data_IF_603517080902
#
_entry.id   IF_603517080902
#
_cell.length_a   1.000
_cell.length_b   1.000
_cell.length_c   1.000
_cell.angle_alpha   90.00
_cell.angle_beta   90.00
_cell.angle_gamma   90.00
#
_symmetry.space_group_name_H-M   'P 1'
#
loop_
_entity.id
_entity.type
_entity.pdbx_description
1 polymer ?
#
# COMPACT_ATOMS: atom_id res chain seq x y z
N UNK A 1 -46.69 -36.56 -51.73
CA UNK A 1 -46.89 -35.88 -50.71
C UNK A 1 -45.76 -36.24 -49.64
N UNK A 2 -44.41 -35.24 -50.01
CA UNK A 2 -43.79 -34.52 -49.15
C UNK A 2 -43.73 -34.22 -48.19
N UNK A 3 -43.05 -35.02 -46.85
CA UNK A 3 -43.15 -34.46 -45.71
C UNK A 3 -41.72 -34.37 -45.40
N UNK A 4 -41.45 -32.63 -45.45
CA UNK A 4 -40.07 -31.83 -44.80
C UNK A 4 -40.72 -32.30 -43.43
N UNK A 5 -39.37 -32.79 -43.08
CA UNK A 5 -39.10 -32.72 -41.83
C UNK A 5 -38.00 -31.69 -41.20
N UNK A 6 -38.43 -30.58 -40.98
CA UNK A 6 -37.75 -29.84 -40.15
C UNK A 6 -36.78 -29.86 -39.61
N UNK A 7 -35.91 -30.49 -39.17
CA UNK A 7 -34.94 -30.59 -37.82
C UNK A 7 -34.79 -29.07 -37.72
N UNK A 8 -35.28 -28.37 -36.83
CA UNK A 8 -34.85 -27.38 -36.15
C UNK A 8 -33.13 -27.65 -34.89
N UNK A 9 -32.21 -27.72 -35.47
CA UNK A 9 -30.97 -27.85 -34.47
C UNK A 9 -30.98 -26.35 -33.33
N UNK A 10 -31.89 -26.36 -32.23
CA UNK A 10 -31.81 -25.82 -31.18
C UNK A 10 -30.00 -25.49 -31.10
N UNK A 11 -28.67 -24.52 -31.43
CA UNK A 11 -27.51 -25.32 -30.68
C UNK A 11 -27.86 -23.96 -29.56
N UNK A 12 -27.68 -24.65 -28.24
CA UNK A 12 -27.54 -23.84 -27.30
C UNK A 12 -26.11 -23.50 -26.67
N UNK A 13 -25.79 -22.46 -27.05
CA UNK A 13 -25.06 -21.92 -27.22
C UNK A 13 -24.48 -21.91 -25.43
N UNK A 14 -23.99 -22.34 -24.73
CA UNK A 14 -23.45 -22.54 -23.08
C UNK A 14 -22.43 -20.87 -23.59
N UNK A 15 -22.99 -19.87 -23.07
CA UNK A 15 -22.27 -19.08 -22.49
C UNK A 15 -21.48 -19.30 -21.35
N UNK A 16 -20.32 -19.53 -21.61
CA UNK A 16 -19.47 -20.44 -20.35
C UNK A 16 -19.34 -18.74 -19.42
N UNK A 17 -19.53 -18.63 -18.71
CA UNK A 17 -19.54 -17.06 -18.00
C UNK A 17 -18.13 -17.61 -16.95
N UNK A 18 -17.20 -16.88 -17.75
CA UNK A 18 -15.87 -16.65 -17.34
C UNK A 18 -15.86 -16.50 -16.10
N UNK A 19 -15.90 -16.89 -14.54
CA UNK A 19 -16.20 -16.34 -13.52
C UNK A 19 -14.65 -15.91 -13.10
N UNK A 20 -14.40 -14.46 -12.86
CA UNK A 20 -13.43 -13.76 -12.53
C UNK A 20 -12.29 -14.76 -11.52
N UNK A 21 -11.48 -14.34 -11.86
CA UNK A 21 -10.28 -15.18 -11.04
C UNK A 21 -10.35 -14.75 -9.87
N UNK A 22 -10.21 -15.52 -8.54
CA UNK A 22 -10.53 -14.93 -7.11
C UNK A 22 -9.41 -15.69 -6.65
N UNK A 23 -8.98 -14.31 -5.62
CA UNK A 23 -7.75 -14.98 -4.78
C UNK A 23 -8.74 -16.06 -3.68
N UNK A 24 -7.62 -17.33 -3.62
CA UNK A 24 -8.63 -17.88 -2.13
C UNK A 24 -7.68 -18.55 -1.33
N UNK A 25 -7.69 -18.61 -0.53
CA UNK A 25 -7.05 -18.99 1.00
C UNK A 25 -5.92 -20.25 0.23
N UNK A 26 -5.07 -20.19 0.40
CA UNK A 26 -4.32 -21.82 0.21
C UNK A 26 -3.73 -21.66 -1.30
N UNK A 27 -4.26 -20.21 -1.98
CA UNK A 27 -3.55 -19.94 -2.98
C UNK A 27 -2.12 -20.20 -3.37
N UNK A 28 -0.95 -20.41 -4.29
CA UNK A 28 0.55 -20.09 -4.54
C UNK A 28 0.47 -18.71 -5.07
N UNK A 29 1.48 -18.07 -4.67
CA UNK A 29 2.11 -16.85 -4.59
C UNK A 29 3.61 -16.85 -5.22
N UNK A 30 3.57 -15.96 -6.24
CA UNK A 30 5.11 -15.67 -6.61
C UNK A 30 5.32 -14.40 -6.54
N UNK A 31 6.21 -13.83 -5.50
CA UNK A 31 6.67 -12.22 -5.16
C UNK A 31 8.01 -12.10 -6.91
N UNK A 32 7.31 -10.96 -7.46
CA UNK A 32 8.34 -10.50 -7.92
C UNK A 32 9.65 -9.66 -7.72
N UNK A 33 10.71 -9.78 -8.33
CA UNK A 33 11.80 -9.30 -7.59
C UNK A 33 11.51 -7.22 -7.51
N UNK A 34 11.87 -6.83 -6.24
CA UNK A 34 10.86 -5.62 -6.74
C UNK A 34 12.35 -4.67 -6.08
N UNK A 35 13.43 -5.03 -6.23
CA UNK A 35 14.75 -4.00 -5.71
C UNK A 35 14.77 -4.38 -3.92
N UNK A 36 14.63 -5.21 -3.54
CA UNK A 36 14.68 -5.73 -2.14
C UNK A 36 13.36 -5.68 -1.33
N UNK A 37 12.02 -5.26 -2.09
CA UNK A 37 11.18 -5.19 -1.38
C UNK A 37 10.03 -6.50 -0.85
N UNK A 38 10.65 -7.34 -1.98
CA UNK A 38 10.11 -8.72 -2.00
C UNK A 38 10.27 -9.20 -1.19
N UNK A 39 11.72 -8.95 -0.25
CA UNK A 39 11.90 -9.96 1.67
C UNK A 39 11.04 -9.57 2.18
N UNK A 40 10.89 -8.04 2.74
CA UNK A 40 10.06 -7.43 3.52
C UNK A 40 8.63 -7.80 3.29
N UNK A 41 8.14 -7.76 1.86
CA UNK A 41 6.52 -8.05 1.67
C UNK A 41 6.42 -9.65 1.87
N UNK A 42 7.56 -10.26 1.67
CA UNK A 42 7.45 -11.84 2.27
C UNK A 42 7.31 -12.33 3.71
N UNK A 43 8.14 -11.62 4.38
CA UNK A 43 8.46 -11.39 5.82
C UNK A 43 6.77 -11.35 6.31
N UNK A 44 6.43 -10.04 5.77
CA UNK A 44 5.21 -9.21 6.23
C UNK A 44 3.78 -10.62 6.51
N UNK A 45 3.97 -11.11 5.01
CA UNK A 45 2.97 -12.10 4.75
C UNK A 45 2.87 -12.86 5.69
N UNK A 46 4.09 -13.99 6.23
CA UNK A 46 4.19 -14.71 6.91
C UNK A 46 4.03 -14.32 8.33
N UNK A 47 4.25 -13.18 9.03
CA UNK A 47 3.97 -12.31 10.16
C UNK A 47 2.48 -12.34 10.22
N UNK A 48 2.33 -11.71 9.44
CA UNK A 48 0.13 -11.50 9.53
C UNK A 48 -0.43 -12.73 9.37
N UNK A 49 0.21 -13.83 8.51
CA UNK A 49 -0.54 -15.58 8.59
C UNK A 49 -1.40 -15.08 7.62
N UNK A 50 -1.14 -14.45 6.37
CA UNK A 50 -1.95 -14.13 5.20
C UNK A 50 -1.94 -15.36 4.63
N UNK A 51 -3.18 -15.96 4.39
CA UNK A 51 -3.82 -17.32 4.18
C UNK A 51 -3.16 -17.30 2.58
N UNK A 52 -1.64 -17.44 2.43
CA UNK A 52 -1.17 -17.94 0.66
C UNK A 52 0.02 -18.78 0.93
N UNK A 53 0.36 -19.18 0.31
CA UNK A 53 1.38 -20.24 -0.17
C UNK A 53 2.90 -19.30 -1.00
N UNK A 54 3.75 -19.06 -0.39
CA UNK A 54 4.57 -18.23 -1.37
C UNK A 54 5.92 -19.45 -1.96
N UNK A 55 5.35 -19.01 -2.99
CA UNK A 55 6.81 -19.82 -4.02
C UNK A 55 7.53 -19.42 -4.60
N UNK A 56 9.09 -19.75 -4.52
CA UNK A 56 10.08 -19.25 -5.39
C UNK A 56 10.14 -19.71 -6.93
N UNK A 57 9.56 -20.24 -7.32
CA UNK A 57 9.31 -21.21 -8.77
C UNK A 57 7.89 -20.58 -9.15
N UNK A 58 8.30 -19.19 -10.15
CA UNK A 58 7.31 -18.86 -10.90
C UNK A 58 6.36 -19.59 -11.64
N UNK A 59 6.76 -20.60 -12.38
CA UNK A 59 6.01 -21.55 -12.94
C UNK A 59 4.76 -22.22 -11.97
N UNK A 60 5.10 -22.36 -10.62
CA UNK A 60 4.39 -22.88 -9.70
C UNK A 60 3.26 -22.21 -8.99
N UNK A 61 3.08 -20.79 -9.25
CA UNK A 61 2.61 -20.16 -8.99
C UNK A 61 1.16 -19.79 -9.49
N UNK A 62 0.09 -19.95 -8.76
CA UNK A 62 -1.04 -19.12 -9.53
C UNK A 62 -1.17 -17.77 -10.08
N UNK A 63 -0.47 -17.03 -8.44
CA UNK A 63 -0.94 -15.69 -9.01
C UNK A 63 0.82 -15.40 -8.86
N UNK A 64 0.92 -13.92 -9.05
CA UNK A 64 2.17 -13.12 -9.19
C UNK A 64 1.75 -11.88 -8.61
N UNK A 65 2.87 -11.82 -7.58
CA UNK A 65 2.64 -10.35 -6.83
C UNK A 65 3.22 -8.92 -7.72
N UNK A 66 3.63 -8.15 -8.13
CA UNK A 66 4.05 -6.90 -8.49
C UNK A 66 4.22 -5.98 -7.75
N UNK A 67 4.98 -5.09 -7.67
CA UNK A 67 4.76 -3.90 -7.20
C UNK A 67 5.42 -2.35 -7.85
N UNK A 68 5.01 -1.59 -7.56
CA UNK A 68 5.87 -0.20 -7.68
C UNK A 68 6.62 0.34 -6.54
N UNK A 69 7.41 0.24 -6.43
CA UNK A 69 7.94 1.10 -5.21
C UNK A 69 8.66 2.72 -5.72
N UNK A 70 7.77 3.44 -5.12
CA UNK A 70 8.26 5.13 -5.15
C UNK A 70 9.09 5.57 -3.53
N UNK A 71 10.03 5.76 -4.40
CA UNK A 71 10.47 6.85 -3.12
C UNK A 71 10.60 8.13 -3.20
N UNK A 72 9.99 9.21 -2.52
CA UNK A 72 10.74 10.34 -2.44
C UNK A 72 11.79 10.67 -1.62
N UNK A 73 12.63 10.94 -2.23
CA UNK A 73 13.99 11.26 -1.74
C UNK A 73 13.62 12.31 -0.64
N UNK A 74 14.48 12.26 0.58
CA UNK A 74 14.10 13.63 1.90
C UNK A 74 14.48 15.02 0.53
N UNK A 75 13.47 15.76 0.94
CA UNK A 75 13.45 17.12 0.62
C UNK A 75 14.59 17.65 1.72
N UNK A 76 16.24 18.30 1.57
CA UNK A 76 16.48 18.99 2.38
C UNK A 76 15.58 19.72 2.36
N UNK A 77 15.54 19.88 4.01
CA UNK A 77 14.43 21.06 4.30
C UNK A 77 15.27 22.31 3.99
N UNK A 78 15.06 23.14 3.34
CA UNK A 78 15.40 24.43 3.20
C UNK A 78 15.67 25.44 4.47
N UNK A 79 16.36 24.96 5.31
CA UNK A 79 16.37 25.53 6.48
C UNK A 79 16.11 27.58 6.45
N UNK A 80 15.17 27.84 6.11
CA UNK A 80 15.14 29.62 6.18
C UNK A 80 15.40 28.94 8.02
N UNK A 81 16.24 29.49 7.91
CA UNK A 81 16.95 30.50 9.55
C UNK A 81 16.47 31.60 9.25
N UNK A 82 14.85 31.87 9.80
CA UNK A 82 14.85 33.25 9.70
C UNK A 82 14.93 33.69 11.03
N UNK A 83 16.50 34.30 11.02
CA UNK A 83 16.97 35.22 11.97
C UNK A 83 16.70 36.27 12.35
N UNK A 84 15.26 36.14 12.26
CA UNK A 84 13.60 37.46 12.94
C UNK A 84 13.59 37.25 14.38
N UNK A 85 14.21 36.74 15.11
CA UNK A 85 14.20 36.88 16.55
C UNK A 85 14.47 38.29 16.82
N UNK A 86 14.09 39.21 16.43
CA UNK A 86 14.51 40.70 16.88
C UNK A 86 13.09 40.72 17.70
N UNK A 87 14.02 39.80 19.33
CA UNK A 87 12.71 40.56 19.87
C UNK A 87 12.40 42.17 20.44
N UNK A 88 11.38 42.33 19.52
CA UNK A 88 10.96 43.66 20.38
C UNK A 88 10.29 43.76 21.59
N UNK A 89 10.88 44.02 22.73
CA UNK A 89 10.64 44.04 23.90
C UNK A 89 9.50 45.44 23.76
N UNK A 90 8.58 45.01 23.65
CA UNK A 90 6.71 45.99 23.76
C UNK A 90 7.12 46.77 25.17
N UNK A 91 7.49 47.55 25.73
CA UNK A 91 7.63 48.19 26.87
C UNK A 91 5.98 48.25 27.20
N UNK A 92 5.21 47.57 27.96
CA UNK A 92 3.92 47.82 28.07
C UNK A 92 3.59 45.95 28.43
N UNK A 93 4.02 45.20 27.70
CA UNK A 93 3.03 43.58 28.23
C UNK A 93 3.40 43.28 29.50
N UNK A 94 2.27 42.72 30.30
CA UNK A 94 2.53 42.39 31.71
C UNK A 94 3.66 40.92 31.40
N UNK A 95 4.37 40.69 32.51
CA UNK A 95 5.37 39.74 32.75
C UNK A 95 4.69 38.01 32.40
N UNK A 96 3.45 38.14 32.73
CA UNK A 96 2.58 36.83 31.92
C UNK A 96 2.40 36.68 31.05
N UNK A 97 1.50 37.74 30.33
CA UNK A 97 2.04 37.58 28.69
C UNK A 97 3.45 37.53 27.46
N UNK A 98 4.25 37.99 28.26
CA UNK A 98 5.90 37.82 27.91
C UNK A 98 5.89 36.28 28.02
N UNK A 99 5.82 35.48 29.27
CA UNK A 99 5.91 34.39 29.68
C UNK A 99 5.38 33.14 28.09
N UNK A 100 3.81 33.60 28.27
CA UNK A 100 2.92 33.10 27.73
C UNK A 100 3.66 32.79 25.79
N UNK A 101 4.01 34.22 25.13
CA UNK A 101 4.45 34.74 23.89
C UNK A 101 5.48 33.76 23.70
N UNK A 102 6.48 33.80 24.41
CA UNK A 102 7.66 32.85 24.81
C UNK A 102 7.36 31.54 24.68
N UNK A 103 6.76 30.81 25.46
CA UNK A 103 5.85 29.98 25.19
C UNK A 103 5.79 29.13 24.41
N UNK A 104 4.53 30.21 23.77
CA UNK A 104 4.53 29.89 22.14
C UNK A 104 5.02 29.61 20.95
N UNK A 105 6.21 30.37 21.09
CA UNK A 105 7.29 30.48 20.17
C UNK A 105 8.01 29.41 20.26
N UNK A 106 8.33 29.03 21.72
CA UNK A 106 9.01 27.46 21.29
C UNK A 106 8.14 26.28 21.49
N UNK A 107 7.40 26.46 21.48
CA UNK A 107 6.47 25.89 20.92
C UNK A 107 6.37 25.56 19.31
N UNK A 108 6.14 26.54 18.88
CA UNK A 108 6.10 26.44 17.72
C UNK A 108 7.26 26.31 16.77
N UNK A 109 8.27 26.77 17.05
CA UNK A 109 9.66 26.18 16.33
C UNK A 109 10.30 24.41 16.84
N UNK A 110 9.79 23.77 17.67
CA UNK A 110 10.25 22.55 18.39
C UNK A 110 8.38 21.44 17.46
N UNK A 111 7.81 22.33 17.26
CA UNK A 111 7.14 21.91 16.18
C UNK A 111 7.48 21.88 14.85
N UNK A 112 8.35 23.29 14.34
CA UNK A 112 8.96 22.85 12.97
C UNK A 112 9.58 22.11 12.50
N UNK A 113 10.92 22.25 14.16
CA UNK A 113 11.74 21.30 13.69
C UNK A 113 11.57 19.96 13.51
N UNK A 114 10.87 19.14 14.07
CA UNK A 114 9.99 17.76 13.91
C UNK A 114 9.15 17.44 12.94
N UNK A 115 8.18 18.31 12.19
CA UNK A 115 8.01 18.55 10.75
C UNK A 115 9.56 18.47 9.82
N UNK A 116 10.03 18.97 9.93
CA UNK A 116 11.22 19.01 9.08
C UNK A 116 12.35 17.73 9.48
N UNK A 117 12.47 17.45 10.66
CA UNK A 117 12.97 15.89 11.03
C UNK A 117 12.14 15.02 10.17
N UNK A 118 10.69 14.95 10.39
CA UNK A 118 9.98 14.19 9.62
C UNK A 118 9.94 14.28 7.97
N UNK A 119 10.09 15.09 7.44
CA UNK A 119 10.33 15.93 5.88
C UNK A 119 11.75 14.75 5.69
N UNK A 120 12.60 15.43 6.56
CA UNK A 120 14.08 14.88 6.21
C UNK A 120 14.55 12.97 6.39
N UNK A 121 13.30 12.35 6.56
CA UNK A 121 13.83 10.76 6.52
C UNK A 121 12.78 9.94 5.40
N UNK A 122 12.46 11.36 4.47
CA UNK A 122 11.56 10.85 3.46
C UNK A 122 10.55 9.94 3.35
N UNK A 123 9.77 9.27 2.30
CA UNK A 123 8.59 9.16 2.12
C UNK A 123 8.85 7.81 1.50
N UNK A 124 8.29 6.75 1.77
CA UNK A 124 7.81 5.02 0.63
C UNK A 124 6.98 5.08 0.65
N UNK A 125 6.35 5.30 -0.85
CA UNK A 125 5.24 4.62 -1.38
C UNK A 125 5.17 3.24 -2.15
N UNK A 126 4.55 2.24 -2.10
CA UNK A 126 4.35 1.38 -2.54
C UNK A 126 3.14 0.84 -2.82
N UNK A 127 3.30 0.55 -4.22
CA UNK A 127 1.72 -0.27 -4.91
C UNK A 127 2.07 -1.77 -5.34
N UNK A 128 1.37 -2.37 -4.60
CA UNK A 128 1.37 -4.01 -5.01
C UNK A 128 0.28 -4.45 -5.93
N UNK A 129 0.11 -5.01 -6.64
CA UNK A 129 -0.81 -5.82 -7.32
C UNK A 129 -0.69 -7.10 -7.58
N UNK A 130 -1.84 -7.83 -7.37
CA UNK A 130 -1.78 -9.50 -7.53
C UNK A 130 -2.68 -9.97 -8.92
N UNK A 131 -1.89 -10.28 -9.84
CA UNK A 131 -2.29 -10.68 -11.47
C UNK A 131 -2.51 -12.19 -11.65
N UNK A 132 -3.49 -12.94 -11.89
CA UNK A 132 -3.17 -13.93 -12.31
C UNK A 132 -2.91 -14.19 -13.57
N UNK A 133 -1.63 -14.54 -13.99
CA UNK A 133 -1.38 -15.12 -14.93
C UNK A 133 -1.97 -15.73 -16.06
N UNK A 134 -2.69 -16.71 -16.07
CA UNK A 134 -3.48 -16.74 -17.10
C UNK A 134 -4.00 -15.96 -18.16
N UNK A 135 -5.04 -14.84 -17.48
CA UNK A 135 -5.74 -14.12 -18.10
C UNK A 135 -5.30 -12.78 -17.92
N UNK A 136 -4.16 -12.39 -17.56
CA UNK A 136 -3.15 -11.20 -17.16
C UNK A 136 -4.79 -10.43 -16.54
N UNK A 137 -5.56 -10.43 -15.03
CA UNK A 137 -6.02 -9.82 -14.88
C UNK A 137 -5.65 -9.57 -13.65
N UNK A 138 -5.79 -8.12 -13.31
CA UNK A 138 -5.56 -7.82 -11.71
C UNK A 138 -7.05 -7.95 -10.84
N UNK A 139 -6.24 -9.21 -9.70
CA UNK A 139 -7.76 -9.39 -9.03
C UNK A 139 -7.36 -8.82 -7.51
N UNK A 140 -6.11 -8.00 -7.36
CA UNK A 140 -5.98 -7.52 -5.87
C UNK A 140 -4.83 -6.30 -6.22
N UNK A 141 -5.46 -5.20 -5.78
CA UNK A 141 -4.77 -3.79 -5.89
C UNK A 141 -4.74 -3.24 -4.84
N UNK A 142 -3.54 -2.72 -3.90
CA UNK A 142 -3.33 -1.94 -2.82
C UNK A 142 -2.17 -0.48 -2.72
N UNK A 143 -2.30 0.41 -2.53
CA UNK A 143 -1.13 1.28 -2.24
C UNK A 143 -1.21 1.36 -0.71
N UNK A 144 0.35 1.50 0.02
CA UNK A 144 0.57 1.64 1.09
C UNK A 144 1.45 3.12 1.09
N UNK A 145 1.55 4.06 2.11
CA UNK A 145 2.87 5.22 1.88
C UNK A 145 2.89 5.46 3.55
N UNK A 146 4.11 5.03 4.27
CA UNK A 146 4.65 5.51 4.88
C UNK A 146 5.86 6.28 5.02
N UNK A 147 6.05 7.45 6.02
CA UNK A 147 7.33 8.38 6.21
C UNK A 147 8.15 7.58 7.58
N UNK A 148 9.39 7.96 8.09
CA UNK A 148 9.95 8.14 8.75
C UNK A 148 10.81 6.67 8.77
N UNK A 149 11.53 6.21 9.99
CA UNK A 149 12.19 4.95 10.07
C UNK A 149 11.61 3.85 9.80
N UNK A 150 12.26 2.57 9.19
CA UNK A 150 11.31 1.18 8.57
C UNK A 150 10.53 1.78 7.74
N UNK A 151 10.40 2.45 6.89
CA UNK A 151 9.32 2.49 5.37
C UNK A 151 8.62 1.25 5.26
N UNK A 152 10.31 0.58 4.61
CA UNK A 152 9.45 -0.41 3.80
C UNK A 152 8.81 -1.82 4.99
N UNK A 153 9.29 -2.04 5.99
CA UNK A 153 8.78 -2.96 6.70
C UNK A 153 7.20 -2.68 7.30
N UNK A 154 7.10 -1.43 7.29
CA UNK A 154 5.64 -0.59 7.74
C UNK A 154 4.40 -0.78 6.55
N UNK A 155 5.27 -0.50 5.25
CA UNK A 155 4.56 -0.25 4.12
C UNK A 155 4.16 -2.07 3.91
N UNK A 156 5.01 -2.92 3.63
CA UNK A 156 4.61 -4.31 3.78
C UNK A 156 3.82 -4.76 4.34
N UNK A 157 3.79 -4.10 6.18
CA UNK A 157 2.75 -5.20 7.23
C UNK A 157 1.21 -4.56 6.57
N UNK A 158 1.23 -3.08 6.25
CA UNK A 158 0.25 -2.60 5.84
C UNK A 158 -0.67 -3.27 4.34
N UNK A 159 0.47 -3.80 3.26
CA UNK A 159 0.07 -4.35 2.04
C UNK A 159 -0.44 -5.83 2.31
N UNK A 160 0.23 -7.02 3.28
CA UNK A 160 0.02 -7.85 3.94
C UNK A 160 -1.44 -7.80 4.50
N UNK A 161 -1.36 -7.46 5.59
CA UNK A 161 -2.79 -7.02 6.51
C UNK A 161 -4.24 -6.78 5.41
N UNK A 162 -3.81 -5.33 4.24
CA UNK A 162 -4.77 -5.26 3.22
C UNK A 162 -5.45 -6.67 2.29
N UNK A 163 -4.65 -7.46 1.98
CA UNK A 163 -4.31 -8.56 1.49
C UNK A 163 -4.86 -9.88 1.86
N UNK A 164 -4.97 -10.01 3.44
CA UNK A 164 -5.46 -10.90 4.10
C UNK A 164 -6.86 -10.61 4.57
N UNK A 165 -7.04 -8.92 4.78
CA UNK A 165 -8.53 -8.63 4.60
C UNK A 165 -9.17 -8.72 3.61
N UNK A 166 -9.00 -8.90 2.30
CA UNK A 166 -9.54 -8.94 0.89
C UNK A 166 -9.71 -10.80 0.96
N UNK A 167 -8.69 -11.42 1.15
CA UNK A 167 -8.92 -13.05 1.07
C UNK A 167 -10.26 -13.27 2.20
N UNK A 168 -10.18 -13.05 3.53
CA UNK A 168 -10.86 -13.12 4.39
C UNK A 168 -12.41 -12.88 3.98
N UNK A 169 -12.79 -11.59 3.35
CA UNK A 169 -13.57 -10.97 3.15
C UNK A 169 -14.22 -12.03 1.51
N UNK A 170 -13.34 -12.14 0.72
CA UNK A 170 -13.62 -13.01 -0.45
C UNK A 170 -14.40 -14.28 -0.16
N UNK A 171 -13.82 -14.59 1.13
CA UNK A 171 -14.77 -16.29 1.43
C UNK A 171 -15.85 -15.53 2.24
N UNK A 172 -15.87 -14.97 2.97
CA UNK A 172 -17.15 -15.19 3.50
C UNK A 172 -18.09 -14.68 2.82
N UNK A 173 -18.29 -13.95 1.47
CA UNK A 173 -19.23 -13.87 0.66
C UNK A 173 -19.73 -14.90 -0.03
N UNK A 174 -18.71 -16.18 -0.17
CA UNK A 174 -19.45 -17.13 -0.56
C UNK A 174 -20.43 -18.24 0.57
N UNK A 175 -20.58 -17.76 1.39
CA UNK A 175 -21.43 -18.60 2.39
C UNK A 175 -22.55 -18.25 2.62
#
# INVERSE_FOLDING_TARGET
MNRLLAFVLLTFSAIAVAQAPQLKSGSTVYIEPMGGYETYLAAALVKKKVPLIVVTDKSKADYIITSNVSHNAPSTPAVVVNNSATATVNEGESPNQQAWNQGWELGSQRAAERRAAHAALGSTSVSISVVDPRSSQIVFAYSAGKAGSNQFEKTAEACAKSLKEFIEKSEKQKK
#
